data_IF_173178857506
#
_entry.id   IF_173178857506
#
_cell.length_a   1.000
_cell.length_b   1.000
_cell.length_c   1.000
_cell.angle_alpha   90.00
_cell.angle_beta   90.00
_cell.angle_gamma   90.00
#
_symmetry.space_group_name_H-M   'P 1'
#
loop_
_entity.id
_entity.type
_entity.pdbx_description
1 polymer ?
#
# COMPACT_ATOMS: atom_id res chain seq x y z
N UNK A 1 44.65 -50.23 -20.78
CA UNK A 1 43.53 -49.81 -19.75
C UNK A 1 44.01 -48.23 -19.54
N UNK A 2 43.74 -47.63 -20.29
CA UNK A 2 43.10 -46.18 -19.60
C UNK A 2 42.09 -45.27 -19.16
N UNK A 3 41.86 -45.22 -17.88
CA UNK A 3 40.44 -44.51 -17.47
C UNK A 3 40.45 -43.06 -17.57
N UNK A 4 39.76 -42.46 -18.71
CA UNK A 4 39.62 -41.04 -18.10
C UNK A 4 39.00 -40.90 -17.53
N UNK A 5 38.74 -39.82 -16.63
CA UNK A 5 38.27 -39.06 -15.69
C UNK A 5 37.37 -37.95 -15.96
N UNK A 6 36.16 -37.75 -16.09
CA UNK A 6 35.80 -36.70 -16.77
C UNK A 6 35.53 -36.14 -15.08
N UNK A 7 35.79 -34.55 -15.31
CA UNK A 7 35.71 -33.52 -14.11
C UNK A 7 34.52 -32.45 -14.78
N UNK A 8 33.51 -32.96 -14.45
CA UNK A 8 32.27 -32.30 -15.02
C UNK A 8 32.14 -31.13 -13.65
N UNK A 9 32.49 -30.19 -13.95
CA UNK A 9 32.60 -28.57 -13.50
C UNK A 9 31.10 -28.25 -13.66
N UNK A 10 30.03 -28.22 -12.56
CA UNK A 10 29.02 -27.93 -11.99
C UNK A 10 29.11 -26.22 -11.73
N UNK A 11 28.61 -25.95 -13.14
CA UNK A 11 28.35 -24.45 -12.53
C UNK A 11 27.16 -24.06 -12.05
N UNK A 12 27.32 -23.77 -10.83
CA UNK A 12 26.39 -23.08 -10.29
C UNK A 12 25.42 -22.05 -10.70
N UNK A 13 24.73 -21.84 -11.63
CA UNK A 13 24.10 -20.75 -12.12
C UNK A 13 23.00 -19.97 -11.00
N UNK A 14 23.39 -18.87 -10.73
CA UNK A 14 23.02 -17.80 -9.87
C UNK A 14 21.84 -17.79 -10.34
N UNK A 15 20.46 -18.14 -9.20
CA UNK A 15 19.43 -17.60 -9.96
C UNK A 15 19.11 -15.72 -10.07
N UNK A 16 18.50 -15.36 -10.78
CA UNK A 16 18.61 -13.97 -10.98
C UNK A 16 17.95 -13.67 -10.01
N UNK A 17 17.99 -12.56 -9.05
CA UNK A 17 17.42 -12.19 -7.57
C UNK A 17 15.79 -11.49 -8.53
N UNK A 18 15.04 -12.08 -7.21
CA UNK A 18 13.89 -11.80 -7.47
C UNK A 18 13.32 -10.41 -7.60
N UNK A 19 12.27 -9.76 -8.29
CA UNK A 19 12.66 -8.45 -8.50
C UNK A 19 10.86 -8.18 -8.20
N UNK A 20 10.98 -7.85 -7.56
CA UNK A 20 9.46 -7.22 -6.56
C UNK A 20 9.20 -6.15 -6.25
N UNK A 21 7.91 -5.25 -6.01
CA UNK A 21 7.26 -3.61 -6.17
C UNK A 21 7.39 -3.82 -4.75
N UNK A 22 7.91 -2.74 -4.27
CA UNK A 22 8.04 -1.92 -2.98
C UNK A 22 7.24 -0.82 -3.51
N UNK A 23 6.32 0.15 -2.27
CA UNK A 23 5.61 1.66 -1.92
C UNK A 23 6.76 2.47 -0.77
N UNK A 24 5.78 3.26 -1.35
CA UNK A 24 6.16 4.65 -0.04
C UNK A 24 4.83 4.59 0.67
N UNK A 25 4.74 3.97 1.81
CA UNK A 25 3.41 4.14 2.78
C UNK A 25 2.70 5.01 2.65
N UNK A 26 3.51 6.50 3.58
CA UNK A 26 2.50 6.90 3.72
C UNK A 26 2.09 7.40 2.39
N UNK A 27 2.96 7.66 1.57
CA UNK A 27 2.27 8.41 -0.50
C UNK A 27 0.64 7.45 -0.30
N UNK A 28 1.04 6.20 -0.64
CA UNK A 28 -0.46 5.10 -0.52
C UNK A 28 -1.55 5.17 0.17
N UNK A 29 -1.25 5.43 1.50
CA UNK A 29 -2.28 5.74 2.73
C UNK A 29 -2.76 7.24 2.41
N UNK A 30 -1.72 8.24 2.04
CA UNK A 30 -2.82 9.41 1.72
C UNK A 30 -3.42 9.71 0.75
N UNK A 31 -3.22 8.35 -0.49
CA UNK A 31 -4.10 8.50 -1.85
C UNK A 31 -5.37 7.80 -1.12
N UNK A 32 -4.78 6.03 -0.38
CA UNK A 32 -6.41 5.66 -0.41
C UNK A 32 -7.24 6.31 0.57
N UNK A 33 -7.29 7.29 1.33
CA UNK A 33 -8.01 8.10 2.18
C UNK A 33 -8.36 9.08 1.62
N UNK A 34 -8.03 9.66 0.53
CA UNK A 34 -8.86 10.26 -0.76
C UNK A 34 -9.08 10.07 -1.89
N UNK A 35 -9.44 8.59 -2.07
CA UNK A 35 -10.07 7.94 -3.40
C UNK A 35 -11.06 7.64 -3.32
N UNK A 36 -11.84 7.50 -4.57
CA UNK A 36 -13.22 6.87 -4.54
C UNK A 36 -13.22 5.52 -3.60
N UNK A 37 -12.47 4.54 -3.44
CA UNK A 37 -12.45 3.42 -2.53
C UNK A 37 -12.98 3.47 -1.26
N UNK A 38 -12.05 4.96 -0.29
CA UNK A 38 -12.85 5.37 0.74
C UNK A 38 -13.66 6.01 0.63
N UNK A 39 -14.02 6.91 -0.31
CA UNK A 39 -15.17 8.03 -0.66
C UNK A 39 -16.70 6.80 -0.29
N UNK A 40 -16.28 6.07 -0.95
CA UNK A 40 -17.68 5.58 -1.13
C UNK A 40 -18.06 4.54 0.26
N UNK A 41 -17.37 4.25 0.60
CA UNK A 41 -17.52 3.59 1.96
C UNK A 41 -17.80 4.45 2.78
N UNK A 42 -17.40 5.84 2.83
CA UNK A 42 -17.80 6.84 3.88
C UNK A 42 -19.31 7.74 4.00
N UNK A 43 -19.96 7.40 1.98
CA UNK A 43 -21.33 7.79 1.35
C UNK A 43 -22.26 6.98 1.87
N UNK A 44 -21.80 5.29 2.03
CA UNK A 44 -22.93 4.38 2.54
C UNK A 44 -22.68 4.32 3.99
N UNK A 45 -21.82 5.27 4.79
CA UNK A 45 -22.05 5.10 6.25
C UNK A 45 -23.02 6.06 6.25
N UNK A 46 -22.54 7.32 5.80
CA UNK A 46 -23.63 8.25 5.94
C UNK A 46 -24.86 7.98 5.48
N UNK A 47 -25.43 7.29 4.97
CA UNK A 47 -26.55 7.05 4.20
C UNK A 47 -27.17 6.12 5.14
N UNK A 48 -26.38 5.53 5.35
CA UNK A 48 -26.81 4.36 6.90
C UNK A 48 -27.05 5.56 8.24
N UNK A 49 -26.19 6.26 8.43
CA UNK A 49 -26.64 7.33 10.00
C UNK A 49 -27.60 7.43 9.62
N UNK A 50 -28.02 8.59 8.34
CA UNK A 50 -29.15 9.19 7.99
C UNK A 50 -30.37 8.15 8.30
N UNK A 51 -30.84 7.07 7.44
CA UNK A 51 -32.20 6.11 7.72
C UNK A 51 -31.86 6.05 9.42
N UNK A 52 -30.89 5.41 10.10
CA UNK A 52 -30.84 4.83 11.39
C UNK A 52 -31.51 6.10 12.48
N UNK A 53 -31.39 7.52 12.26
CA UNK A 53 -31.50 8.68 12.61
C UNK A 53 -32.78 8.63 12.51
N UNK A 54 -33.66 8.84 11.09
CA UNK A 54 -35.08 8.73 10.65
C UNK A 54 -35.68 7.81 11.12
N UNK A 55 -34.96 6.49 11.67
CA UNK A 55 -36.10 5.47 12.08
C UNK A 55 -36.09 5.41 13.81
N UNK A 56 -35.09 6.28 14.12
CA UNK A 56 -34.88 6.21 16.00
C UNK A 56 -34.05 5.43 16.15
N UNK A 57 -33.08 4.73 15.52
CA UNK A 57 -31.77 3.62 15.42
C UNK A 57 -31.12 4.39 16.16
N UNK A 58 -30.70 4.41 17.50
CA UNK A 58 -29.88 5.25 18.75
C UNK A 58 -28.67 3.90 18.68
N UNK A 59 -28.94 3.21 18.43
CA UNK A 59 -28.03 2.15 18.83
C UNK A 59 -27.08 1.76 17.53
N UNK A 60 -27.91 1.69 16.19
CA UNK A 60 -27.22 1.92 15.36
C UNK A 60 -26.37 3.07 14.91
N UNK A 61 -27.04 4.48 15.72
CA UNK A 61 -26.82 5.68 14.99
C UNK A 61 -25.24 6.03 15.44
N UNK A 62 -25.29 5.39 16.98
CA UNK A 62 -24.08 5.22 18.19
C UNK A 62 -22.66 4.66 17.17
N UNK A 63 -23.09 3.23 16.93
CA UNK A 63 -21.78 2.37 16.44
C UNK A 63 -21.26 3.08 14.87
N UNK A 64 -22.51 4.30 14.22
CA UNK A 64 -21.60 4.41 12.79
C UNK A 64 -20.75 5.78 13.45
N UNK A 65 -21.55 6.34 13.94
CA UNK A 65 -20.56 7.47 14.65
C UNK A 65 -19.45 6.98 15.18
N UNK A 66 -19.76 5.86 15.84
CA UNK A 66 -17.77 5.39 16.89
C UNK A 66 -17.55 4.94 15.92
N UNK A 67 -17.65 4.42 14.40
CA UNK A 67 -16.86 3.95 13.11
C UNK A 67 -16.00 5.05 12.65
N UNK A 68 -16.80 6.45 13.04
CA UNK A 68 -16.01 7.59 11.85
C UNK A 68 -15.22 8.00 12.81
N UNK A 69 -14.98 8.44 14.00
CA UNK A 69 -14.49 8.76 14.92
C UNK A 69 -12.71 7.87 14.58
N UNK A 70 -13.03 6.22 14.82
CA UNK A 70 -12.13 5.26 14.99
C UNK A 70 -11.50 4.89 13.23
N UNK A 71 -12.27 5.14 12.35
CA UNK A 71 -11.50 5.50 10.95
C UNK A 71 -10.61 6.39 10.48
N UNK A 72 -11.21 7.80 11.31
CA UNK A 72 -10.12 9.16 11.77
C UNK A 72 -9.34 8.82 11.94
N UNK A 73 -9.22 8.55 13.96
CA UNK A 73 -7.72 7.79 14.14
C UNK A 73 -7.24 7.19 13.69
N UNK A 74 -7.59 6.24 13.20
CA UNK A 74 -6.51 4.80 12.49
C UNK A 74 -6.09 5.79 11.13
N UNK A 75 -6.77 6.60 10.12
CA UNK A 75 -6.40 6.92 9.26
C UNK A 75 -4.93 7.73 9.84
N UNK A 76 -4.86 9.15 11.08
CA UNK A 76 -4.20 9.97 10.76
C UNK A 76 -2.49 9.11 11.99
N UNK A 77 -2.80 7.86 12.66
CA UNK A 77 -1.85 7.01 12.93
C UNK A 77 -0.99 6.05 11.54
N UNK A 78 -1.89 5.31 10.70
CA UNK A 78 -1.09 4.96 9.66
C UNK A 78 -0.82 5.94 8.81
N UNK A 79 -0.81 7.23 8.96
CA UNK A 79 0.34 8.21 7.89
C UNK A 79 1.57 8.64 8.69
N UNK A 80 1.12 8.45 10.55
CA UNK A 80 2.11 8.61 11.31
C UNK A 80 3.05 7.42 11.20
N UNK A 81 2.46 6.30 10.36
CA UNK A 81 3.68 5.23 10.78
C UNK A 81 3.43 4.45 11.52
N UNK A 82 2.09 4.42 12.90
CA UNK A 82 2.13 4.62 14.00
C UNK A 82 1.72 3.31 14.18
N UNK A 83 0.94 3.14 12.85
CA UNK A 83 -0.25 1.73 12.81
C UNK A 83 -0.07 0.74 11.84
N UNK A 84 -0.42 -0.18 11.45
CA UNK A 84 -0.28 -1.29 10.52
C UNK A 84 -1.25 -0.58 9.29
N UNK A 85 -1.16 -0.91 7.73
CA UNK A 85 -2.02 -0.43 7.08
C UNK A 85 -2.76 -1.43 6.57
N UNK A 86 -3.28 -2.62 7.17
CA UNK A 86 -3.83 -3.86 7.21
C UNK A 86 -5.27 -3.68 5.93
N UNK A 87 -6.20 -2.65 6.20
CA UNK A 87 -7.08 -2.42 6.09
C UNK A 87 -6.97 -1.59 4.16
N UNK A 88 -5.81 -0.14 4.29
CA UNK A 88 -5.38 0.31 2.99
C UNK A 88 -4.79 -0.85 1.75
N UNK A 89 -4.47 -2.27 2.63
CA UNK A 89 -3.34 -3.48 1.58
C UNK A 89 -4.58 -4.26 1.13
N UNK A 90 -5.53 -4.70 2.08
CA UNK A 90 -6.58 -5.42 1.70
C UNK A 90 -7.51 -4.57 0.60
N UNK A 91 -8.00 -3.33 0.62
CA UNK A 91 -8.49 -2.54 -0.55
C UNK A 91 -7.53 -2.60 -1.52
N UNK A 92 -6.45 -2.35 -1.21
CA UNK A 92 -5.53 -2.72 -2.77
C UNK A 92 -5.33 -4.27 -3.46
N UNK A 93 -5.91 -5.07 -2.84
CA UNK A 93 -5.64 -6.56 -3.43
C UNK A 93 -5.64 -6.51 -4.88
N UNK A 94 -7.14 -6.25 -5.25
CA UNK A 94 -7.88 -5.96 -6.82
C UNK A 94 -6.96 -5.76 -7.61
N UNK A 95 -6.16 -4.30 -7.51
CA UNK A 95 -5.44 -4.01 -8.34
C UNK A 95 -3.81 -4.59 -8.24
N UNK A 96 -3.35 -5.44 -7.35
CA UNK A 96 -1.99 -5.54 -7.19
C UNK A 96 -1.56 -6.32 -8.58
N UNK A 97 -2.09 -7.30 -9.11
CA UNK A 97 -1.89 -8.19 -10.17
C UNK A 97 -1.47 -7.22 -11.47
N UNK A 98 -2.25 -6.14 -11.72
CA UNK A 98 -2.41 -5.24 -12.84
C UNK A 98 -0.95 -4.64 -12.63
N UNK A 99 -0.94 -3.77 -10.94
CA UNK A 99 0.30 -2.98 -11.18
C UNK A 99 1.36 -3.57 -11.09
N UNK A 100 0.96 -5.07 -10.55
CA UNK A 100 2.90 -5.56 -10.82
C UNK A 100 3.25 -5.83 -12.28
N UNK A 101 2.11 -6.39 -13.29
CA UNK A 101 2.16 -6.41 -14.58
C UNK A 101 3.00 -5.44 -15.53
N UNK A 102 2.43 -3.85 -14.60
CA UNK A 102 2.78 -2.57 -15.22
C UNK A 102 4.04 -2.40 -14.82
N UNK A 103 4.61 -2.60 -13.61
CA UNK A 103 5.56 -2.62 -13.02
C UNK A 103 7.04 -3.40 -13.47
N UNK A 104 6.39 -4.51 -14.53
CA UNK A 104 7.19 -5.49 -14.60
C UNK A 104 7.95 -6.07 -13.31
N UNK A 105 7.40 -6.57 -12.38
CA UNK A 105 7.65 -7.44 -10.99
C UNK A 105 6.90 -8.39 -10.85
N UNK A 106 7.40 -9.33 -10.20
CA UNK A 106 6.86 -10.69 -9.74
C UNK A 106 5.60 -10.58 -8.88
N UNK A 107 5.68 -9.67 -7.57
CA UNK A 107 4.61 -9.44 -6.66
C UNK A 107 4.95 -8.00 -6.19
N UNK A 108 3.99 -7.28 -5.51
CA UNK A 108 4.20 -6.25 -4.43
C UNK A 108 4.03 -6.64 -3.29
N UNK A 109 4.94 -6.28 -2.35
CA UNK A 109 5.29 -6.40 -1.19
C UNK A 109 5.27 -4.95 0.07
N UNK A 110 4.89 -5.56 1.44
CA UNK A 110 5.21 -4.59 2.08
C UNK A 110 6.25 -4.71 2.94
N UNK A 111 7.79 -5.48 2.67
CA UNK A 111 8.68 -5.95 3.03
C UNK A 111 9.20 -6.58 1.80
N UNK A 112 10.59 -5.96 1.25
CA UNK A 112 11.41 -6.82 0.24
C UNK A 112 11.93 -8.21 1.12
N UNK A 113 11.96 -9.44 0.41
CA UNK A 113 12.88 -10.58 0.80
C UNK A 113 14.22 -10.44 0.66
N UNK A 114 15.38 -10.46 1.91
CA UNK A 114 16.77 -10.22 1.51
C UNK A 114 16.90 -10.80 0.30
N UNK A 115 17.96 -10.02 -0.50
CA UNK A 115 18.40 -10.03 -1.64
C UNK A 115 17.49 -10.11 -3.01
N UNK A 116 16.44 -9.75 -2.82
CA UNK A 116 15.84 -9.60 -3.65
C UNK A 116 15.85 -7.72 -4.50
N UNK A 117 15.62 -7.62 -5.60
CA UNK A 117 15.53 -6.18 -6.40
C UNK A 117 14.59 -5.64 -6.32
N UNK A 118 14.49 -4.59 -5.51
CA UNK A 118 13.24 -3.76 -5.62
C UNK A 118 12.71 -2.89 -6.56
N UNK A 119 11.57 -2.67 -6.89
CA UNK A 119 11.20 -1.67 -7.77
C UNK A 119 10.28 -1.25 -7.36
N UNK A 120 9.92 0.41 -7.58
CA UNK A 120 9.08 1.75 -6.55
C UNK A 120 8.19 1.77 -7.21
N UNK A 121 6.66 1.38 -6.75
CA UNK A 121 5.89 0.78 -7.62
C UNK A 121 4.35 2.05 -7.13
N UNK A 122 4.89 2.93 -6.68
CA UNK A 122 4.05 4.22 -5.68
C UNK A 122 3.57 4.91 -6.56
N UNK A 123 3.93 5.23 -8.28
CA UNK A 123 3.43 5.93 -9.38
C UNK A 123 2.39 4.79 -9.36
N UNK A 124 2.17 3.97 -9.66
CA UNK A 124 1.11 2.79 -10.26
C UNK A 124 -0.11 2.58 -9.04
N UNK A 125 0.70 2.35 -8.42
CA UNK A 125 -0.43 2.67 -6.88
C UNK A 125 -0.91 3.87 -7.07
N UNK A 126 -0.51 5.07 -6.96
CA UNK A 126 -1.46 6.40 -7.43
C UNK A 126 -2.26 6.43 -8.38
N UNK A 127 -1.83 5.90 -9.80
CA UNK A 127 -2.71 6.17 -10.45
C UNK A 127 -3.80 4.90 -10.88
N UNK A 128 -3.83 3.75 -10.02
CA UNK A 128 -4.87 2.86 -9.64
C UNK A 128 -5.68 3.30 -8.63
N UNK A 129 -5.27 4.26 -7.47
CA UNK A 129 -6.56 5.15 -6.88
C UNK A 129 -6.77 6.19 -7.31
N UNK A 130 -6.63 6.08 -8.48
CA UNK A 130 -7.21 7.81 -9.25
C UNK A 130 -6.64 9.17 -8.81
N UNK A 131 -5.02 9.24 -7.99
CA UNK A 131 -4.85 10.11 -7.03
C UNK A 131 -4.71 11.52 -8.24
N UNK A 132 -5.00 12.57 -8.06
CA UNK A 132 -5.26 13.98 -8.89
C UNK A 132 -4.16 14.86 -8.42
N UNK A 133 -3.97 15.83 -9.04
CA UNK A 133 -2.45 16.52 -8.76
C UNK A 133 -2.40 16.81 -7.50
N UNK A 134 -3.71 17.15 -6.67
CA UNK A 134 -3.19 18.11 -5.30
C UNK A 134 -3.23 16.19 -4.24
N UNK A 135 -3.28 15.60 -4.82
CA UNK A 135 -3.28 14.54 -3.84
C UNK A 135 -1.73 13.95 -4.33
N UNK A 136 -1.37 13.77 -5.38
CA UNK A 136 0.17 13.52 -5.75
C UNK A 136 1.25 14.53 -5.04
N UNK A 137 1.19 16.22 -5.24
CA UNK A 137 2.01 17.12 -4.53
C UNK A 137 1.94 17.33 -2.87
N UNK A 138 0.69 16.24 -2.07
CA UNK A 138 1.30 15.74 -0.54
C UNK A 138 1.82 14.66 -0.95
N UNK A 139 1.47 13.35 -1.57
CA UNK A 139 2.63 12.41 -1.53
C UNK A 139 3.92 12.34 -1.83
N UNK A 140 4.54 13.51 -2.71
CA UNK A 140 5.61 14.14 -2.78
C UNK A 140 6.18 14.38 -1.84
N UNK A 141 5.73 15.38 -1.32
CA UNK A 141 5.90 16.12 -0.28
C UNK A 141 6.12 15.34 1.42
N UNK A 142 5.68 14.06 1.55
CA UNK A 142 6.33 13.03 2.51
C UNK A 142 7.51 12.29 2.02
N UNK A 143 7.29 11.80 1.04
CA UNK A 143 8.70 11.01 0.49
C UNK A 143 9.54 12.37 0.71
N UNK A 144 10.11 13.22 -0.04
CA UNK A 144 10.73 14.24 0.44
C UNK A 144 11.00 14.47 1.92
N UNK A 145 10.01 14.61 2.86
CA UNK A 145 10.50 14.91 4.17
C UNK A 145 10.85 13.25 4.86
N UNK A 146 10.76 12.07 4.70
CA UNK A 146 11.12 11.06 5.30
C UNK A 146 12.63 10.61 4.27
N UNK A 147 12.97 11.01 3.27
CA UNK A 147 14.20 11.04 2.57
C UNK A 147 15.44 12.06 3.31
N UNK A 148 14.53 13.31 3.59
CA UNK A 148 15.78 14.32 4.84
C UNK A 148 15.24 13.87 5.74
N UNK A 149 14.62 12.52 6.56
CA UNK A 149 14.81 12.30 8.04
C UNK A 149 16.00 11.27 8.13
N UNK A 150 15.66 10.43 6.72
CA UNK A 150 16.89 9.41 6.36
C UNK A 150 18.22 9.59 6.19
N UNK A 151 18.34 11.16 5.84
CA UNK A 151 19.91 11.29 5.55
C UNK A 151 20.12 11.71 6.84
N UNK A 152 19.41 12.68 7.42
CA UNK A 152 19.80 12.70 8.98
C UNK A 152 20.42 11.96 10.26
N UNK A 153 19.91 10.38 9.51
CA UNK A 153 20.31 10.00 10.87
C UNK A 153 21.41 8.83 10.08
N UNK A 154 21.96 8.97 9.02
CA UNK A 154 23.18 8.51 9.06
C UNK A 154 24.80 9.45 8.74
#
# INVERSE_FOLDING_TARGET
MRTATLCTLILAARQPAERVGVFHRPSVVVAYYRSELWLRQVRERKEAMDAAKKAGDRTRAAELDRWGRDSQRLAHRQLAGKAPIGNVWEALQPFLPEVAARAGVSRIVLEAPPGAETVDVTPHLLDVLQAGESTRRIADDLRRRDQRRGSARK
#
